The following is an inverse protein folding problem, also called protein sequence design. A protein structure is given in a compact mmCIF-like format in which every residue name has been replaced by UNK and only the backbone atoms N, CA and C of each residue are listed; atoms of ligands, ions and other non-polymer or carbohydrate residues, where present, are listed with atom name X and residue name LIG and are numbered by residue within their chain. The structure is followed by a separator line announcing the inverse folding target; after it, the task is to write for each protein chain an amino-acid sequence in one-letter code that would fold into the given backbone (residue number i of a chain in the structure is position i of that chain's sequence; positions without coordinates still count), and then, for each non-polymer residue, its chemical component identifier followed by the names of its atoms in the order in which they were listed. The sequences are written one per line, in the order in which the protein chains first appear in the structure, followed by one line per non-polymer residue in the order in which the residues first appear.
data_IF_173572667253
#
_entry.id   IF_173572667253
#
_cell.length_a   1.000
_cell.length_b   1.000
_cell.length_c   1.000
_cell.angle_alpha   90.00
_cell.angle_beta   90.00
_cell.angle_gamma   90.00
#
_symmetry.space_group_name_H-M   'P 1'
#
loop_
_entity.id
_entity.type
_entity.pdbx_description
1 polymer ?
#
# COMPACT_ATOMS: atom_id res chain seq x y z
N UNK A 1 12.18 6.88 -13.22
CA UNK A 1 11.24 6.60 -13.82
C UNK A 1 10.62 4.94 -12.49
N UNK A 2 10.03 5.03 -11.68
CA UNK A 2 9.24 4.31 -10.92
C UNK A 2 9.13 3.04 -11.43
N UNK A 3 9.45 1.85 -11.12
CA UNK A 3 8.75 0.48 -11.47
C UNK A 3 8.20 -0.37 -10.77
N UNK A 4 6.78 0.00 -10.96
CA UNK A 4 5.61 -1.01 -9.99
C UNK A 4 5.37 -1.83 -10.92
N UNK A 5 4.95 -3.10 -10.20
CA UNK A 5 4.29 -4.18 -10.59
C UNK A 5 2.75 -4.06 -10.60
N UNK A 6 1.63 -5.02 -10.78
CA UNK A 6 0.63 -5.19 -11.29
C UNK A 6 0.03 -6.65 -11.56
N UNK A 7 -1.04 -7.01 -10.98
CA UNK A 7 -1.55 -8.31 -11.07
C UNK A 7 -2.93 -8.42 -11.08
N UNK A 8 -3.85 -9.10 -12.18
CA UNK A 8 -4.93 -9.35 -12.17
C UNK A 8 -5.20 -10.80 -12.18
N UNK A 9 -6.24 -11.03 -11.47
CA UNK A 9 -6.28 -12.74 -11.15
C UNK A 9 -7.49 -13.30 -12.02
N UNK A 10 -7.79 -12.74 -13.07
CA UNK A 10 -8.66 -12.88 -14.04
C UNK A 10 -10.34 -13.32 -13.48
N UNK A 11 -10.63 -13.10 -12.41
CA UNK A 11 -12.51 -13.58 -11.88
C UNK A 11 -13.31 -12.49 -12.08
N UNK A 12 -12.88 -11.51 -13.05
CA UNK A 12 -14.42 -11.01 -12.87
C UNK A 12 -14.26 -10.64 -14.25
N UNK A 13 -15.46 -10.58 -15.05
CA UNK A 13 -15.32 -10.20 -16.31
C UNK A 13 -16.38 -8.93 -16.34
N UNK A 14 -16.08 -8.09 -17.88
CA UNK A 14 -17.29 -6.91 -18.45
C UNK A 14 -16.26 -5.93 -18.73
N UNK A 15 -16.80 -4.78 -18.90
CA UNK A 15 -16.29 -3.40 -19.16
C UNK A 15 -15.68 -3.24 -18.03
N UNK A 16 -14.39 -2.66 -18.03
CA UNK A 16 -13.15 -2.26 -17.16
C UNK A 16 -13.43 -0.78 -17.27
N UNK A 17 -13.42 -0.27 -15.63
CA UNK A 17 -13.32 1.34 -15.53
C UNK A 17 -12.27 1.53 -14.98
N UNK A 18 -10.82 1.67 -15.74
CA UNK A 18 -9.96 2.09 -15.27
C UNK A 18 -9.32 3.21 -14.73
N UNK A 19 -10.39 4.36 -14.65
CA UNK A 19 -10.04 5.25 -13.84
C UNK A 19 -10.30 4.61 -12.07
N UNK A 20 -11.89 4.13 -12.01
CA UNK A 20 -12.11 3.46 -10.54
C UNK A 20 -10.77 2.51 -10.00
N UNK A 21 -10.54 1.76 -11.12
CA UNK A 21 -9.21 0.70 -10.86
C UNK A 21 -7.91 1.61 -10.60
N UNK A 22 -7.33 2.69 -10.58
CA UNK A 22 -6.39 3.77 -10.62
C UNK A 22 -6.47 4.03 -9.06
N UNK A 23 -7.80 4.69 -8.71
CA UNK A 23 -8.12 5.13 -7.89
C UNK A 23 -8.43 4.44 -6.60
N UNK A 24 -8.83 3.36 -6.82
CA UNK A 24 -8.46 2.13 -5.72
C UNK A 24 -7.24 1.92 -5.25
N UNK A 25 -6.56 1.94 -6.68
CA UNK A 25 -4.99 0.99 -6.66
C UNK A 25 -4.45 2.21 -5.83
N UNK A 26 -4.12 3.85 -6.07
CA UNK A 26 -3.60 4.88 -5.16
C UNK A 26 -4.05 4.62 -3.97
N UNK A 27 -5.25 4.29 -3.26
CA UNK A 27 -6.01 4.26 -2.00
C UNK A 27 -5.12 3.13 -1.11
N UNK A 28 -5.45 2.18 -1.79
CA UNK A 28 -4.99 0.49 -1.14
C UNK A 28 -3.09 0.92 -1.06
N UNK A 29 -2.54 1.66 -2.02
CA UNK A 29 -1.11 1.52 -1.95
C UNK A 29 -0.64 2.57 -0.42
N UNK A 30 -1.48 3.79 -0.40
CA UNK A 30 -1.32 4.42 0.17
C UNK A 30 -1.57 3.93 2.06
N UNK A 31 -2.72 3.23 2.35
CA UNK A 31 -3.27 2.76 3.29
C UNK A 31 -2.23 1.31 3.61
N UNK A 32 -1.46 0.94 2.55
CA UNK A 32 -0.60 -0.46 2.50
C UNK A 32 1.11 0.57 3.41
N UNK A 33 1.26 1.71 2.42
CA UNK A 33 2.53 2.00 3.37
C UNK A 33 2.39 2.96 4.68
N UNK A 34 0.94 3.33 5.24
CA UNK A 34 0.75 3.81 6.34
C UNK A 34 0.81 2.23 7.07
N UNK A 35 0.19 1.07 6.77
CA UNK A 35 0.00 0.19 7.78
C UNK A 35 1.57 -0.41 7.89
N UNK A 36 2.11 -0.33 6.82
CA UNK A 36 3.76 -0.59 6.72
C UNK A 36 4.42 0.06 7.86
N UNK A 37 4.17 0.86 8.39
CA UNK A 37 4.97 2.19 9.32
C UNK A 37 4.51 1.87 10.50
N UNK A 38 3.02 1.59 10.75
CA UNK A 38 2.80 1.45 11.93
C UNK A 38 3.14 -0.23 12.26
N UNK A 39 2.87 -1.42 11.17
CA UNK A 39 3.06 -2.55 11.79
C UNK A 39 4.65 -2.61 11.97
N UNK A 40 5.54 -1.75 11.66
CA UNK A 40 6.74 -1.76 11.80
C UNK A 40 7.48 -2.23 13.05
N UNK A 41 8.46 -2.99 13.69
CA UNK A 41 9.16 -2.68 14.74
C UNK A 41 9.95 -2.28 14.80
N UNK A 42 11.16 -1.45 16.20
CA UNK A 42 11.69 -0.85 16.15
C UNK A 42 13.49 -1.65 16.26
N UNK A 43 14.17 -0.91 14.92
CA UNK A 43 15.75 -1.63 15.45
C UNK A 43 16.49 -0.63 16.68
N UNK A 44 17.44 -1.12 16.49
CA UNK A 44 18.85 -0.37 17.66
C UNK A 44 19.10 0.67 16.67
N UNK A 45 19.11 1.87 17.39
CA UNK A 45 19.15 3.21 17.06
C UNK A 45 18.09 3.44 16.21
N UNK A 46 17.09 2.95 15.85
CA UNK A 46 15.59 3.38 14.89
C UNK A 46 14.40 2.91 15.01
N UNK A 47 14.36 4.10 16.33
CA UNK A 47 12.77 3.74 16.80
C UNK A 47 11.57 3.48 15.08
N UNK A 48 10.95 2.37 15.87
CA UNK A 48 9.30 2.13 14.91
C UNK A 48 8.45 3.77 15.63
N UNK A 49 7.43 4.08 14.69
CA UNK A 49 6.17 4.82 14.99
C UNK A 49 5.97 4.42 16.57
N UNK A 50 5.74 3.38 16.71
CA UNK A 50 5.15 3.18 18.02
C UNK A 50 6.21 3.35 19.46
N UNK A 51 7.18 3.09 19.31
CA UNK A 51 8.31 3.17 20.35
C UNK A 51 8.37 4.88 20.31
N UNK A 52 8.03 5.76 19.24
CA UNK A 52 8.00 7.18 19.60
C UNK A 52 6.72 7.66 20.80
N UNK A 53 5.80 6.69 20.95
CA UNK A 53 5.03 7.11 21.79
C UNK A 53 4.55 8.43 22.24
N UNK A 54 3.27 9.08 21.54
CA UNK A 54 2.91 9.70 21.69
C UNK A 54 3.21 11.14 22.81
#
# INVERSE_FOLDING_TARGET
MVNGFALATGTLEGQENVTLIGALAADVMAEAILRAGRLAEGLPGIPSVSDLGR
#
